data_IF_288376285499
#
_entry.id   IF_288376285499
#
_cell.length_a   1.000
_cell.length_b   1.000
_cell.length_c   1.000
_cell.angle_alpha   90.00
_cell.angle_beta   90.00
_cell.angle_gamma   90.00
#
_symmetry.space_group_name_H-M   'P 1'
#
loop_
_entity.id
_entity.type
_entity.pdbx_description
1 polymer ?
#
# COMPACT_ATOMS: atom_id res chain seq x y z
N UNK A 1 0.37 1.63 28.12
CA UNK A 1 0.99 2.72 27.77
C UNK A 1 2.47 2.28 26.88
N UNK A 2 2.79 3.26 26.29
CA UNK A 2 3.97 3.00 25.08
C UNK A 2 4.68 4.81 25.41
N UNK A 3 5.79 4.60 25.23
CA UNK A 3 6.45 5.52 24.31
C UNK A 3 7.20 5.30 23.77
N UNK A 4 7.64 5.98 22.70
CA UNK A 4 8.51 5.90 21.59
C UNK A 4 9.26 7.71 20.99
N UNK A 5 10.41 7.21 21.10
CA UNK A 5 11.71 8.22 20.36
C UNK A 5 11.80 7.53 19.28
N UNK A 6 11.98 8.49 18.12
CA UNK A 6 12.55 7.90 17.09
C UNK A 6 13.24 9.44 16.21
N UNK A 7 14.56 8.76 15.81
CA UNK A 7 15.42 10.03 15.07
C UNK A 7 15.95 9.86 14.11
N UNK A 8 15.66 10.33 12.83
CA UNK A 8 16.09 9.75 11.55
C UNK A 8 17.25 11.32 11.11
N UNK A 9 18.76 11.22 10.74
CA UNK A 9 19.23 12.32 10.36
C UNK A 9 19.93 11.98 8.85
N UNK A 10 19.91 12.63 8.16
CA UNK A 10 20.58 12.85 6.99
C UNK A 10 21.80 13.67 6.85
N UNK A 11 23.03 13.08 6.29
CA UNK A 11 24.25 14.47 5.94
C UNK A 11 24.70 13.60 5.21
N UNK A 12 25.20 14.97 4.15
CA UNK A 12 25.73 14.50 2.97
C UNK A 12 27.38 14.88 3.35
N UNK A 13 28.19 14.12 2.88
CA UNK A 13 29.70 15.18 2.79
C UNK A 13 30.28 15.68 1.53
N UNK A 14 30.64 16.71 1.92
CA UNK A 14 30.66 18.18 1.20
C UNK A 14 32.37 17.64 0.98
N UNK A 15 32.72 17.33 -0.33
CA UNK A 15 34.50 16.94 -0.29
C UNK A 15 35.44 18.08 -0.41
N UNK A 16 34.77 19.56 -0.48
CA UNK A 16 35.83 20.55 -0.70
C UNK A 16 35.75 21.14 0.72
N UNK A 17 34.72 21.69 1.53
CA UNK A 17 35.07 21.52 2.71
C UNK A 17 35.56 20.66 4.03
N UNK A 18 35.52 19.09 3.37
CA UNK A 18 35.26 18.02 4.31
C UNK A 18 34.94 18.02 5.82
N UNK A 19 33.68 18.18 5.37
CA UNK A 19 32.27 18.70 6.70
C UNK A 19 31.39 18.06 6.08
N UNK A 20 30.60 17.00 7.38
CA UNK A 20 29.87 16.16 7.39
C UNK A 20 28.13 18.11 7.67
N UNK A 21 27.50 17.73 6.23
CA UNK A 21 26.72 19.11 6.05
C UNK A 21 25.19 17.90 6.37
N UNK A 22 24.80 18.16 7.33
CA UNK A 22 22.99 17.51 7.78
C UNK A 22 22.07 18.95 6.93
N UNK A 23 21.06 17.65 5.83
CA UNK A 23 20.57 18.41 5.27
C UNK A 23 19.07 18.17 5.62
N UNK A 24 18.74 16.92 6.42
CA UNK A 24 17.54 16.38 7.10
C UNK A 24 18.07 15.92 8.20
N UNK A 25 16.53 16.25 9.01
CA UNK A 25 16.45 15.91 10.51
C UNK A 25 14.92 15.97 10.73
N UNK A 26 14.33 14.50 11.11
CA UNK A 26 13.15 14.33 11.72
C UNK A 26 13.09 13.88 13.08
N UNK A 27 12.83 14.49 14.02
CA UNK A 27 12.33 13.90 15.45
C UNK A 27 11.17 13.79 15.90
N UNK A 28 10.73 12.36 15.94
CA UNK A 28 9.27 12.72 16.64
C UNK A 28 9.41 11.32 18.18
N UNK A 29 8.63 12.22 18.69
CA UNK A 29 7.65 11.48 20.25
C UNK A 29 6.70 11.05 20.05
N UNK A 30 6.27 9.79 20.63
CA UNK A 30 5.16 9.70 20.68
C UNK A 30 4.70 8.62 22.29
N UNK A 31 3.31 9.13 22.33
CA UNK A 31 2.87 8.58 23.64
C UNK A 31 1.43 7.96 23.05
N UNK A 32 1.39 6.80 23.50
CA UNK A 32 0.01 6.29 23.46
C UNK A 32 -0.30 5.62 24.88
N UNK A 33 -1.81 5.40 25.10
CA UNK A 33 -2.37 5.91 26.20
C UNK A 33 -4.21 4.23 25.45
N UNK A 34 -3.95 3.02 26.43
CA UNK A 34 -4.63 2.23 25.86
C UNK A 34 -5.51 1.57 26.83
N UNK A 35 -6.99 1.36 27.08
CA UNK A 35 -7.55 0.63 28.06
C UNK A 35 -8.50 -0.40 27.29
N UNK A 36 -8.76 -1.27 27.76
CA UNK A 36 -9.24 -2.32 26.84
C UNK A 36 -10.15 -3.28 28.77
N UNK A 37 -11.43 -2.87 28.09
CA UNK A 37 -12.24 -3.79 29.42
C UNK A 37 -13.80 -4.79 28.68
N UNK A 38 -13.86 -5.51 29.14
CA UNK A 38 -14.21 -6.89 28.72
C UNK A 38 -15.41 -7.04 29.71
N UNK A 39 -16.96 -6.98 28.89
CA UNK A 39 -17.79 -7.07 29.56
C UNK A 39 -18.29 -8.33 29.14
N UNK A 40 -18.80 -9.27 30.55
CA UNK A 40 -19.18 -10.66 29.94
C UNK A 40 -18.76 -11.51 29.73
N UNK A 41 -16.76 -11.16 29.58
CA UNK A 41 -16.21 -12.56 29.00
C UNK A 41 -16.55 -12.54 27.33
N UNK A 42 -17.05 -11.32 26.51
CA UNK A 42 -17.61 -11.33 24.94
C UNK A 42 -17.55 -10.18 24.54
N UNK A 43 -17.79 -8.86 25.34
CA UNK A 43 -17.79 -7.74 24.40
C UNK A 43 -16.99 -7.07 24.84
N UNK A 44 -16.11 -6.16 24.09
CA UNK A 44 -15.00 -5.78 24.26
C UNK A 44 -14.73 -3.86 24.07
N UNK A 45 -14.78 -3.29 25.23
CA UNK A 45 -14.70 -2.01 24.84
C UNK A 45 -13.06 -1.23 24.94
N UNK A 46 -12.73 -0.62 24.00
CA UNK A 46 -11.13 -0.22 23.72
C UNK A 46 -11.47 1.20 23.42
N UNK A 47 -11.02 2.05 24.61
CA UNK A 47 -10.70 3.65 24.46
C UNK A 47 -8.77 3.95 24.74
N UNK A 48 -8.94 4.37 24.11
CA UNK A 48 -7.30 4.94 24.02
C UNK A 48 -7.02 6.86 23.36
N UNK A 49 -5.61 6.98 23.09
CA UNK A 49 -5.36 8.42 22.87
C UNK A 49 -3.70 8.13 22.19
N UNK A 50 -3.31 8.98 21.16
CA UNK A 50 -2.14 9.35 20.93
C UNK A 50 -1.67 10.62 20.90
N UNK A 51 -0.45 10.48 21.11
CA UNK A 51 -0.09 12.11 21.24
C UNK A 51 1.38 11.76 19.87
N UNK A 52 1.62 12.70 19.36
CA UNK A 52 2.67 12.46 18.17
C UNK A 52 3.14 13.92 18.06
N UNK A 53 4.50 14.21 18.61
CA UNK A 53 4.94 15.42 18.06
C UNK A 53 6.36 15.17 17.40
N UNK A 54 6.16 15.68 15.91
CA UNK A 54 6.93 15.79 14.84
C UNK A 54 7.71 16.69 14.98
N UNK A 55 9.31 17.65 14.71
CA UNK A 55 10.05 18.01 14.32
C UNK A 55 11.10 18.38 12.97
N UNK A 56 10.88 18.62 11.98
CA UNK A 56 11.19 18.13 10.49
C UNK A 56 11.75 19.33 9.91
N UNK A 57 13.18 19.20 9.89
CA UNK A 57 14.01 20.08 9.21
C UNK A 57 14.43 19.30 7.82
N UNK A 58 14.69 20.17 6.71
CA UNK A 58 14.83 19.74 5.44
C UNK A 58 15.27 20.71 4.43
N UNK A 59 16.35 20.35 3.85
CA UNK A 59 16.82 20.90 2.55
C UNK A 59 16.04 21.17 1.78
N UNK A 60 14.67 20.31 1.35
CA UNK A 60 13.60 21.06 0.63
C UNK A 60 12.60 22.18 0.96
N UNK A 61 12.73 22.54 2.32
CA UNK A 61 12.36 23.71 2.60
C UNK A 61 13.50 25.42 2.37
N UNK A 62 12.24 26.41 1.94
CA UNK A 62 12.63 27.57 2.25
C UNK A 62 13.70 27.92 2.84
N UNK A 63 15.25 28.36 2.41
CA UNK A 63 16.19 28.90 3.81
C UNK A 63 16.78 27.86 4.58
N UNK A 64 16.27 26.74 4.44
CA UNK A 64 16.63 25.50 5.55
C UNK A 64 15.64 26.04 6.39
N UNK A 65 14.46 25.99 6.52
CA UNK A 65 13.38 26.37 8.00
C UNK A 65 13.29 25.23 8.53
N UNK A 66 13.02 25.24 9.52
CA UNK A 66 12.30 23.91 10.75
C UNK A 66 11.22 23.99 10.85
N UNK A 67 9.65 22.65 10.68
CA UNK A 67 8.97 22.94 11.22
C UNK A 67 8.65 21.58 12.16
N UNK A 68 7.37 22.13 12.88
CA UNK A 68 7.35 21.42 14.16
C UNK A 68 5.50 21.22 14.32
N UNK A 69 4.82 20.31 14.37
CA UNK A 69 3.83 19.70 14.47
C UNK A 69 3.16 18.57 15.28
N UNK A 70 2.31 18.66 16.35
CA UNK A 70 1.67 17.85 17.25
C UNK A 70 0.54 17.51 16.77
N UNK A 71 0.43 15.73 16.99
CA UNK A 71 -1.37 15.79 16.43
C UNK A 71 -1.52 14.78 17.71
N UNK A 72 -2.61 15.21 17.92
CA UNK A 72 -3.13 14.32 18.88
C UNK A 72 -4.67 13.85 18.72
N UNK A 73 -4.94 12.53 19.41
CA UNK A 73 -6.13 11.76 19.30
C UNK A 73 -6.73 11.41 20.42
N UNK A 74 -7.93 10.99 20.08
CA UNK A 74 -8.75 10.26 20.89
C UNK A 74 -9.54 9.19 20.52
N UNK A 75 -9.70 8.00 20.94
CA UNK A 75 -10.96 7.33 20.00
C UNK A 75 -11.62 5.95 21.52
N UNK A 76 -12.60 5.34 20.66
CA UNK A 76 -13.25 4.86 21.68
C UNK A 76 -14.03 3.56 20.19
N UNK A 77 -14.04 2.25 20.66
CA UNK A 77 -14.03 1.07 19.77
C UNK A 77 -14.67 0.17 20.65
N UNK A 78 -16.06 -0.59 20.64
CA UNK A 78 -16.72 -1.32 20.90
C UNK A 78 -16.89 -2.57 19.55
N UNK A 79 -16.80 -3.65 20.26
CA UNK A 79 -16.69 -5.00 19.93
C UNK A 79 -17.89 -5.87 20.62
N UNK A 80 -18.78 -5.61 20.05
CA UNK A 80 -20.33 -6.22 20.29
C UNK A 80 -20.59 -8.02 19.84
N UNK A 81 -20.50 -8.59 20.54
CA UNK A 81 -20.35 -10.43 20.68
C UNK A 81 -21.56 -10.66 20.86
N UNK A 82 -23.06 -10.28 20.69
CA UNK A 82 -24.28 -11.20 20.84
C UNK A 82 -24.22 -12.63 21.01
N UNK A 83 -24.13 -13.03 19.83
CA UNK A 83 -24.27 -14.61 19.86
C UNK A 83 -23.00 -15.04 18.99
N UNK A 84 -22.79 -16.15 18.58
CA UNK A 84 -21.75 -17.12 17.92
C UNK A 84 -21.84 -16.14 16.41
N UNK A 85 -23.11 -16.27 16.08
CA UNK A 85 -23.42 -15.98 14.68
C UNK A 85 -23.06 -14.53 14.02
N UNK A 86 -23.26 -13.34 15.35
CA UNK A 86 -23.35 -11.76 14.72
C UNK A 86 -21.93 -11.27 15.59
N UNK A 87 -21.54 -10.26 15.16
CA UNK A 87 -20.40 -9.64 15.51
C UNK A 87 -20.73 -8.41 14.67
N UNK A 88 -20.53 -7.26 16.30
CA UNK A 88 -20.63 -5.71 15.39
C UNK A 88 -19.17 -5.35 15.79
N UNK A 89 -18.50 -4.29 15.38
CA UNK A 89 -17.63 -3.58 15.41
C UNK A 89 -17.70 -1.92 15.21
N UNK A 90 -18.27 -1.08 16.05
CA UNK A 90 -18.15 0.25 16.22
C UNK A 90 -17.28 0.90 16.91
N UNK A 91 -16.79 1.99 16.26
CA UNK A 91 -15.45 2.57 16.58
C UNK A 91 -15.30 4.13 15.98
N UNK A 92 -15.39 5.06 16.54
CA UNK A 92 -14.76 6.59 16.55
C UNK A 92 -13.47 6.91 17.02
N UNK A 93 -12.98 7.98 16.16
CA UNK A 93 -11.63 8.69 16.77
C UNK A 93 -11.54 10.57 16.28
N UNK A 94 -11.42 11.12 16.94
CA UNK A 94 -11.54 12.13 17.14
C UNK A 94 -9.60 12.64 16.73
N UNK A 95 -9.27 13.41 15.93
CA UNK A 95 -7.61 13.60 15.51
C UNK A 95 -7.69 15.09 15.16
N UNK A 96 -6.23 16.04 15.90
CA UNK A 96 -5.96 17.14 15.73
C UNK A 96 -4.79 17.26 15.44
N UNK A 97 -4.23 17.97 14.21
CA UNK A 97 -3.29 18.26 14.03
C UNK A 97 -3.16 20.19 13.83
N UNK A 98 -2.04 20.43 14.45
CA UNK A 98 -1.33 21.49 15.12
C UNK A 98 -0.95 22.28 13.68
N UNK A 99 -0.27 22.70 13.27
CA UNK A 99 0.11 23.18 12.23
C UNK A 99 -0.77 23.32 10.74
N UNK A 100 -1.14 21.91 10.34
CA UNK A 100 -2.26 22.18 9.33
C UNK A 100 -3.59 22.42 10.02
N UNK A 101 -4.13 23.14 11.20
CA UNK A 101 -5.32 23.73 11.56
C UNK A 101 -6.31 22.64 11.44
N UNK A 102 -6.04 21.23 11.37
CA UNK A 102 -7.02 20.34 10.81
C UNK A 102 -7.50 19.69 11.98
N UNK A 103 -8.72 18.98 11.72
CA UNK A 103 -9.30 17.96 12.76
C UNK A 103 -10.54 17.72 11.84
N UNK A 104 -10.53 16.25 12.33
CA UNK A 104 -11.51 15.29 12.17
C UNK A 104 -12.22 14.19 12.80
N UNK A 105 -13.24 13.65 12.57
CA UNK A 105 -14.02 12.57 13.25
C UNK A 105 -14.00 11.49 12.28
N UNK A 106 -13.73 10.21 12.19
CA UNK A 106 -13.53 9.24 12.06
C UNK A 106 -14.55 7.85 12.71
N UNK A 107 -15.66 7.90 11.78
CA UNK A 107 -16.70 6.92 12.23
C UNK A 107 -16.07 5.87 11.88
N UNK A 108 -16.23 5.08 12.17
CA UNK A 108 -16.25 2.94 11.71
C UNK A 108 -17.30 2.16 11.93
N UNK A 109 -18.07 1.78 11.15
CA UNK A 109 -18.72 0.08 11.22
C UNK A 109 -18.30 -0.91 10.56
N UNK A 110 -17.92 -1.92 11.10
CA UNK A 110 -18.07 -3.36 10.72
C UNK A 110 -19.18 -4.09 11.22
N UNK A 111 -19.62 -4.69 10.21
CA UNK A 111 -20.57 -6.13 10.15
C UNK A 111 -20.09 -7.74 9.92
N UNK A 112 -20.51 -8.51 10.50
CA UNK A 112 -20.12 -9.71 10.49
C UNK A 112 -21.26 -10.55 10.99
N UNK A 113 -21.60 -11.43 9.48
CA UNK A 113 -22.78 -12.33 10.33
C UNK A 113 -22.27 -13.64 9.86
N UNK A 114 -21.81 -14.97 10.66
CA UNK A 114 -21.36 -16.26 10.28
C UNK A 114 -22.67 -17.05 10.34
N UNK A 115 -22.81 -17.93 8.88
CA UNK A 115 -23.37 -19.12 8.75
C UNK A 115 -22.18 -20.21 8.68
N UNK A 116 -22.98 -21.72 8.62
CA UNK A 116 -22.33 -23.02 9.04
C UNK A 116 -20.93 -22.42 8.29
N UNK A 117 -20.85 -22.21 7.02
CA UNK A 117 -20.08 -22.71 5.95
C UNK A 117 -19.47 -21.34 5.17
N UNK A 118 -19.73 -20.20 5.55
CA UNK A 118 -20.51 -18.60 4.87
C UNK A 118 -20.13 -17.46 5.93
N UNK A 119 -18.93 -16.83 5.49
CA UNK A 119 -19.18 -15.44 6.20
C UNK A 119 -19.54 -14.59 5.70
N UNK A 120 -20.75 -13.25 6.23
CA UNK A 120 -20.65 -12.05 5.03
C UNK A 120 -20.18 -10.84 6.05
N UNK A 121 -19.01 -9.62 5.47
CA UNK A 121 -19.33 -9.23 6.15
C UNK A 121 -19.45 -8.11 5.84
N UNK A 122 -19.82 -6.59 6.27
CA UNK A 122 -20.12 -5.35 5.84
C UNK A 122 -19.33 -4.47 6.52
N UNK A 123 -18.65 -3.04 5.67
CA UNK A 123 -18.19 -2.23 6.12
C UNK A 123 -18.28 -1.18 5.94
N UNK A 124 -18.11 0.38 6.64
CA UNK A 124 -17.97 1.73 6.36
C UNK A 124 -16.99 2.43 7.16
N UNK A 125 -16.77 3.31 6.87
CA UNK A 125 -15.25 3.68 7.66
C UNK A 125 -15.07 4.91 6.95
N UNK A 126 -14.74 5.72 7.64
CA UNK A 126 -14.68 7.48 7.25
C UNK A 126 -12.70 7.20 7.11
N UNK A 127 -12.35 7.96 5.87
CA UNK A 127 -10.78 7.67 6.37
C UNK A 127 -10.32 9.70 6.15
N UNK A 128 -9.31 9.83 6.70
CA UNK A 128 -8.74 11.27 6.99
C UNK A 128 -7.19 11.12 6.81
N UNK A 129 -6.50 11.94 6.40
CA UNK A 129 -5.21 12.32 5.80
C UNK A 129 -5.33 13.99 5.93
N UNK A 130 -4.50 14.60 7.18
CA UNK A 130 -4.14 15.83 7.18
C UNK A 130 -2.97 16.22 6.02
N UNK A 131 -2.21 17.13 5.70
CA UNK A 131 -1.33 17.79 4.84
C UNK A 131 0.35 17.58 5.64
N UNK A 132 1.04 17.07 5.16
CA UNK A 132 2.24 16.77 5.86
C UNK A 132 3.11 17.97 5.37
N UNK A 133 4.23 17.94 6.41
CA UNK A 133 4.86 19.76 6.39
C UNK A 133 5.33 19.97 5.03
N UNK A 134 6.02 18.76 4.62
CA UNK A 134 6.88 18.47 3.11
C UNK A 134 5.80 19.13 2.43
N UNK A 135 4.36 18.77 2.49
CA UNK A 135 3.04 19.14 0.94
C UNK A 135 2.89 20.80 1.38
N UNK A 136 3.55 21.30 2.77
CA UNK A 136 2.83 22.61 3.05
C UNK A 136 4.44 23.51 2.69
N UNK A 137 5.37 22.81 2.73
CA UNK A 137 6.24 24.17 2.94
C UNK A 137 7.49 23.45 2.07
N UNK A 138 7.12 22.98 1.06
CA UNK A 138 8.62 22.48 0.39
C UNK A 138 8.48 23.78 -0.37
N UNK A 139 9.88 23.84 -1.01
CA UNK A 139 10.78 24.73 -2.05
C UNK A 139 11.71 24.42 -2.23
N UNK A 140 11.97 23.53 -3.36
CA UNK A 140 13.15 22.55 -3.80
C UNK A 140 12.79 22.61 -4.99
N UNK A 141 14.38 22.25 -5.42
CA UNK A 141 14.73 22.44 -6.81
C UNK A 141 15.11 20.66 -7.34
N UNK A 142 14.09 19.96 -8.31
CA UNK A 142 14.43 18.87 -8.63
C UNK A 142 15.38 18.68 -9.62
N UNK A 143 16.49 18.75 -9.12
CA UNK A 143 17.86 18.65 -10.76
C UNK A 143 17.92 19.37 -11.28
N UNK A 144 17.48 20.84 -11.12
CA UNK A 144 17.59 22.00 -12.60
C UNK A 144 16.49 21.05 -13.56
N UNK A 145 15.33 20.07 -13.06
CA UNK A 145 14.38 20.28 -14.08
C UNK A 145 13.02 21.19 -13.85
N UNK A 146 12.83 20.84 -12.94
CA UNK A 146 11.41 21.77 -12.33
C UNK A 146 11.75 22.08 -10.62
N UNK A 147 10.86 22.75 -10.14
CA UNK A 147 10.62 23.27 -9.08
C UNK A 147 9.82 22.87 -8.27
N UNK A 148 9.46 22.42 -7.06
CA UNK A 148 8.55 21.74 -6.30
C UNK A 148 7.86 22.69 -5.23
N UNK A 149 6.70 23.14 -4.97
CA UNK A 149 6.09 23.79 -3.97
C UNK A 149 5.37 23.15 -3.18
N UNK A 150 5.07 23.49 -1.87
CA UNK A 150 4.27 23.13 -1.25
C UNK A 150 3.31 24.16 -1.00
N UNK A 151 2.17 23.62 -0.09
CA UNK A 151 0.87 24.90 -0.67
C UNK A 151 0.35 25.06 0.89
N UNK A 152 0.26 26.05 1.88
CA UNK A 152 0.28 26.05 3.11
C UNK A 152 -1.28 25.86 2.98
N UNK A 153 -2.34 26.36 1.94
CA UNK A 153 -3.75 26.55 1.76
C UNK A 153 -4.76 24.45 1.49
N UNK A 154 -3.79 23.94 1.64
CA UNK A 154 -4.03 22.43 1.20
C UNK A 154 -5.61 22.06 2.82
N UNK A 155 -6.38 21.86 1.72
CA UNK A 155 -7.58 20.82 3.24
C UNK A 155 -6.82 19.33 2.96
N UNK A 156 -7.53 18.86 4.40
CA UNK A 156 -6.99 17.71 4.85
C UNK A 156 -8.08 16.97 3.34
N UNK A 157 -7.53 15.59 3.11
CA UNK A 157 -8.52 14.36 2.35
C UNK A 157 -9.44 13.74 3.22
N UNK A 158 -10.71 13.35 2.42
CA UNK A 158 -11.23 12.84 3.26
C UNK A 158 -12.00 11.43 2.43
N UNK A 159 -11.96 10.52 2.93
CA UNK A 159 -12.51 9.63 2.11
C UNK A 159 -13.67 8.77 3.16
N UNK A 160 -14.68 8.22 2.21
CA UNK A 160 -15.66 6.85 2.82
C UNK A 160 -15.52 6.17 1.58
N UNK A 161 -15.56 4.88 2.62
CA UNK A 161 -14.99 3.43 2.22
C UNK A 161 -16.00 2.69 2.47
N UNK A 162 -16.57 2.03 1.47
CA UNK A 162 -17.39 1.04 1.53
C UNK A 162 -17.04 -0.57 1.63
N UNK A 163 -17.15 -1.65 2.10
CA UNK A 163 -16.94 -2.90 1.58
C UNK A 163 -17.96 -3.93 1.71
N UNK A 164 -17.99 -4.70 0.80
CA UNK A 164 -18.97 -5.61 1.44
C UNK A 164 -18.20 -6.77 0.69
N UNK A 165 -18.13 -7.75 1.81
CA UNK A 165 -17.52 -9.39 1.37
C UNK A 165 -17.98 -10.89 1.90
N UNK A 166 -18.38 -11.73 1.00
CA UNK A 166 -18.88 -12.77 1.38
C UNK A 166 -18.04 -14.14 1.02
N UNK A 167 -17.59 -14.94 2.29
CA UNK A 167 -16.63 -15.98 2.02
C UNK A 167 -17.31 -17.21 2.45
N UNK A 168 -16.70 -18.28 1.59
CA UNK A 168 -17.14 -19.86 1.58
C UNK A 168 -15.95 -20.43 2.19
N UNK A 169 -16.66 -20.72 3.18
CA UNK A 169 -15.15 -22.23 3.17
C UNK A 169 -15.70 -23.45 3.95
N UNK A 170 -15.23 -24.54 3.38
CA UNK A 170 -15.27 -25.72 3.87
C UNK A 170 -14.44 -26.97 3.38
N UNK A 171 -13.82 -26.89 4.52
CA UNK A 171 -12.80 -28.30 4.37
C UNK A 171 -11.43 -28.07 3.41
N UNK A 172 -11.32 -28.09 2.53
CA UNK A 172 -10.55 -28.21 1.32
C UNK A 172 -10.91 -26.86 0.30
N UNK A 173 -12.01 -26.19 0.67
CA UNK A 173 -12.39 -24.83 -0.09
C UNK A 173 -12.74 -24.11 0.30
N UNK A 174 -11.88 -22.83 -0.36
CA UNK A 174 -12.08 -20.93 0.58
C UNK A 174 -12.67 -20.64 -0.89
N UNK A 175 -13.58 -20.06 -0.89
CA UNK A 175 -14.06 -18.71 -1.79
C UNK A 175 -13.91 -17.38 -1.28
N UNK A 176 -14.17 -16.57 -1.46
CA UNK A 176 -13.85 -15.33 -1.00
C UNK A 176 -14.26 -14.20 -2.04
N UNK A 177 -15.20 -13.31 -1.91
CA UNK A 177 -15.55 -12.05 -3.31
C UNK A 177 -15.62 -11.00 -1.95
N UNK A 178 -15.13 -9.70 -2.64
CA UNK A 178 -15.52 -8.69 -1.70
C UNK A 178 -15.45 -7.61 -2.91
N UNK A 179 -16.26 -6.40 -2.81
CA UNK A 179 -16.51 -5.51 -3.57
C UNK A 179 -16.58 -4.32 -2.54
N UNK A 180 -15.94 -3.11 -3.30
CA UNK A 180 -15.58 -2.07 -2.47
C UNK A 180 -15.62 -0.74 -3.77
N UNK A 181 -16.15 0.41 -2.92
CA UNK A 181 -16.71 1.57 -3.07
C UNK A 181 -15.70 2.82 -2.33
N UNK A 182 -14.95 3.45 -3.22
CA UNK A 182 -14.29 4.83 -2.13
C UNK A 182 -14.38 5.79 -2.93
N UNK A 183 -15.08 7.03 -1.93
CA UNK A 183 -14.97 8.36 -2.55
C UNK A 183 -13.72 9.24 -1.81
N UNK A 184 -13.00 9.57 -2.30
CA UNK A 184 -11.93 10.66 -2.31
C UNK A 184 -12.41 12.01 -2.04
N UNK A 185 -12.47 12.52 -1.81
CA UNK A 185 -12.22 14.45 -1.59
C UNK A 185 -11.39 15.06 -1.14
N UNK A 186 -11.30 15.85 -1.93
CA UNK A 186 -9.92 17.01 -1.12
C UNK A 186 -8.49 16.09 -1.38
N UNK A 187 -8.47 15.34 -2.49
CA UNK A 187 -7.10 14.21 -2.49
C UNK A 187 -5.54 15.11 -3.00
N UNK A 188 -4.83 15.17 -2.10
CA UNK A 188 -3.54 15.94 -2.65
C UNK A 188 -2.51 15.55 -3.00
N UNK A 189 -2.18 16.05 -4.54
CA UNK A 189 -1.34 15.64 -5.18
C UNK A 189 -0.24 16.84 -6.13
N UNK A 190 0.14 16.52 -6.47
CA UNK A 190 1.43 17.71 -7.43
C UNK A 190 0.94 17.82 -8.65
N UNK A 191 0.85 19.18 -9.18
CA UNK A 191 0.04 19.19 -10.42
C UNK A 191 1.50 20.41 -10.47
N UNK A 192 1.22 20.24 -11.62
CA UNK A 192 2.09 21.79 -12.74
C UNK A 192 0.98 22.83 -12.98
N UNK A 193 2.22 24.15 -12.34
CA UNK A 193 1.36 25.20 -12.54
C UNK A 193 1.81 26.26 -13.28
N UNK A 194 1.30 26.82 -14.05
CA UNK A 194 2.25 27.43 -15.24
C UNK A 194 2.21 29.02 -14.95
N UNK A 195 1.93 29.11 -14.17
CA UNK A 195 1.98 30.65 -13.40
C UNK A 195 3.14 31.05 -12.41
N UNK A 196 3.80 29.56 -12.41
CA UNK A 196 4.97 29.71 -10.98
C UNK A 196 6.13 30.46 -11.54
N UNK A 197 7.11 30.60 -11.24
CA UNK A 197 8.36 30.63 -11.68
C UNK A 197 9.09 32.04 -12.75
N UNK A 198 8.26 33.00 -12.81
CA UNK A 198 7.91 34.22 -13.56
C UNK A 198 7.53 33.79 -14.41
N UNK A 199 6.28 32.79 -14.85
CA UNK A 199 5.54 32.20 -16.24
C UNK A 199 6.23 31.09 -16.81
N UNK A 200 7.59 30.20 -15.76
CA UNK A 200 7.68 29.06 -16.61
C UNK A 200 7.50 27.77 -16.44
N UNK A 201 6.41 27.91 -15.15
CA UNK A 201 5.98 26.77 -14.30
C UNK A 201 6.63 26.18 -13.47
N UNK A 202 5.93 25.29 -12.20
CA UNK A 202 6.42 24.63 -11.56
C UNK A 202 5.48 23.57 -11.01
N UNK A 203 5.79 23.27 -10.29
CA UNK A 203 5.08 21.83 -9.90
C UNK A 203 4.70 22.03 -8.22
N UNK A 204 3.06 21.92 -8.07
CA UNK A 204 3.11 22.79 -6.85
C UNK A 204 1.65 22.11 -5.88
N UNK A 205 2.07 21.55 -4.70
CA UNK A 205 1.04 20.49 -4.13
C UNK A 205 -0.66 21.59 -4.02
N UNK A 206 -1.49 20.63 -4.80
CA UNK A 206 -2.85 20.70 -4.88
C UNK A 206 -4.18 20.12 -4.32
N UNK A 207 -5.08 20.55 -3.96
CA UNK A 207 -5.85 19.32 -3.92
C UNK A 207 -7.10 19.07 -5.06
N UNK A 208 -6.72 17.79 -5.43
CA UNK A 208 -8.28 17.48 -6.55
C UNK A 208 -9.52 16.96 -5.65
N UNK A 209 -10.22 17.88 -6.33
CA UNK A 209 -11.78 18.00 -5.50
C UNK A 209 -12.40 16.65 -5.43
N UNK A 210 -12.62 15.46 -6.33
CA UNK A 210 -13.27 14.07 -6.07
C UNK A 210 -12.67 13.13 -6.72
N UNK A 211 -12.52 12.12 -6.20
CA UNK A 211 -12.03 10.76 -6.95
C UNK A 211 -12.77 9.44 -6.37
N UNK A 212 -13.55 9.00 -7.05
CA UNK A 212 -14.38 7.64 -6.85
C UNK A 212 -13.10 6.48 -7.41
N UNK A 213 -13.21 5.15 -6.53
CA UNK A 213 -12.58 4.42 -7.35
C UNK A 213 -13.40 3.23 -6.59
N UNK A 214 -13.61 2.12 -7.30
CA UNK A 214 -14.70 1.10 -7.01
C UNK A 214 -13.68 -0.03 -7.59
N UNK A 215 -14.45 -1.42 -7.30
CA UNK A 215 -13.52 -2.62 -7.49
C UNK A 215 -14.32 -4.10 -6.54
N UNK A 216 -13.66 -5.59 -7.47
CA UNK A 216 -14.18 -6.54 -6.88
C UNK A 216 -12.92 -7.19 -7.00
N UNK A 217 -12.77 -8.22 -5.76
CA UNK A 217 -11.41 -8.67 -5.17
C UNK A 217 -12.18 -10.18 -5.31
N UNK A 218 -11.74 -11.20 -5.85
CA UNK A 218 -12.38 -12.81 -5.95
C UNK A 218 -10.97 -13.71 -6.00
N UNK A 219 -11.21 -14.01 -4.44
CA UNK A 219 -9.67 -15.09 -3.87
C UNK A 219 -10.35 -16.31 -3.59
N UNK A 220 -10.02 -17.56 -4.47
CA UNK A 220 -10.02 -18.84 -4.65
C UNK A 220 -9.12 -19.70 -4.18
N UNK A 221 -9.03 -20.45 -3.39
CA UNK A 221 -8.00 -21.89 -3.21
C UNK A 221 -8.71 -23.30 -2.57
N UNK A 222 -8.18 -24.19 -3.57
CA UNK A 222 -8.56 -25.62 -2.87
C UNK A 222 -7.24 -26.31 -2.93
N UNK A 223 -7.26 -27.25 -1.66
CA UNK A 223 -6.21 -28.40 -1.36
C UNK A 223 -7.07 -29.40 -1.51
N UNK A 224 -6.02 -30.42 -2.38
CA UNK A 224 -6.04 -31.61 -2.31
C UNK A 224 -5.87 -32.82 -1.84
N UNK A 225 -6.08 -33.96 -1.59
CA UNK A 225 -5.36 -34.92 -0.48
C UNK A 225 -4.27 -35.45 -1.59
N UNK A 226 -4.22 -35.62 -3.20
CA UNK A 226 -3.21 -35.76 -3.64
C UNK A 226 -1.75 -34.82 -3.67
N UNK A 227 -2.06 -33.73 -2.75
CA UNK A 227 -0.96 -32.93 -2.60
C UNK A 227 -0.84 -31.49 -3.45
N UNK A 228 -2.13 -31.87 -4.11
CA UNK A 228 -2.27 -30.67 -5.11
C UNK A 228 -2.98 -29.25 -4.37
N UNK A 229 -2.25 -27.88 -4.81
CA UNK A 229 -2.48 -27.01 -4.23
C UNK A 229 -3.30 -25.90 -5.00
N UNK A 230 -4.20 -25.54 -5.27
CA UNK A 230 -4.35 -24.07 -6.56
C UNK A 230 -4.74 -23.22 -5.34
N UNK A 231 -3.91 -21.66 -6.35
CA UNK A 231 -4.97 -20.49 -5.50
C UNK A 231 -4.82 -19.87 -6.20
N UNK A 232 -5.99 -19.09 -6.70
CA UNK A 232 -6.33 -18.32 -7.55
C UNK A 232 -6.91 -16.42 -7.19
N UNK A 233 -5.82 -15.33 -7.57
CA UNK A 233 -7.05 -14.03 -7.45
C UNK A 233 -6.89 -13.25 -8.27
N UNK A 234 -7.91 -12.60 -8.47
CA UNK A 234 -8.45 -11.71 -9.55
C UNK A 234 -8.91 -10.74 -8.54
N UNK A 235 -8.76 -9.33 -9.43
CA UNK A 235 -8.61 -7.71 -8.89
C UNK A 235 -9.44 -7.33 -10.04
N UNK A 236 -10.24 -6.31 -10.18
CA UNK A 236 -11.07 -5.22 -10.78
C UNK A 236 -10.64 -3.96 -10.11
N UNK A 237 -10.43 -3.06 -11.17
CA UNK A 237 -10.26 -1.87 -9.97
C UNK A 237 -10.79 -0.73 -11.00
N UNK A 238 -11.77 0.16 -10.96
CA UNK A 238 -12.03 0.93 -11.38
C UNK A 238 -11.75 2.21 -10.84
N UNK A 239 -11.49 3.22 -11.78
CA UNK A 239 -11.23 4.41 -11.55
C UNK A 239 -11.52 5.39 -12.00
N UNK A 240 -11.79 6.79 -11.67
CA UNK A 240 -13.16 7.86 -12.37
C UNK A 240 -12.17 8.83 -13.35
N UNK A 241 -12.55 9.10 -14.15
CA UNK A 241 -11.81 9.73 -15.57
C UNK A 241 -11.33 11.02 -14.88
N UNK A 242 -11.24 11.70 -13.68
CA UNK A 242 -10.93 12.84 -13.33
C UNK A 242 -9.42 12.01 -12.49
N UNK A 243 -9.30 11.21 -11.99
CA UNK A 243 -8.31 10.04 -11.80
C UNK A 243 -7.18 9.95 -12.56
N UNK A 244 -7.53 9.45 -13.59
CA UNK A 244 -7.11 9.24 -15.07
C UNK A 244 -6.19 10.52 -15.91
N UNK A 245 -6.54 11.47 -15.14
CA UNK A 245 -5.93 13.07 -16.02
C UNK A 245 -4.64 13.35 -15.00
N UNK A 246 -4.43 12.76 -13.79
CA UNK A 246 -2.98 12.93 -13.13
C UNK A 246 -2.50 11.76 -12.94
N UNK A 247 -2.10 10.59 -14.14
CA UNK A 247 -1.00 9.84 -14.25
C UNK A 247 -1.65 8.60 -13.07
N UNK A 248 -2.24 7.68 -13.89
CA UNK A 248 -3.00 6.68 -13.37
C UNK A 248 -2.47 5.68 -13.39
N UNK A 249 -1.27 4.61 -12.61
CA UNK A 249 -0.55 3.68 -12.83
C UNK A 249 -1.45 2.43 -12.28
N UNK A 250 -2.18 2.67 -11.65
CA UNK A 250 -3.65 1.53 -11.59
C UNK A 250 -3.50 0.31 -12.72
N UNK A 251 -3.15 -0.77 -13.18
CA UNK A 251 -3.76 -1.33 -14.42
C UNK A 251 -5.40 -1.87 -13.78
N UNK A 252 -6.48 -1.89 -14.82
CA UNK A 252 -7.80 -2.14 -14.34
C UNK A 252 -8.00 -3.33 -13.44
N UNK A 253 -7.08 -4.51 -14.39
CA UNK A 253 -7.78 -6.37 -14.05
C UNK A 253 -6.18 -6.44 -13.77
N UNK A 254 -6.17 -7.35 -12.63
CA UNK A 254 -4.88 -8.08 -12.10
C UNK A 254 -5.51 -9.60 -11.67
N UNK A 255 -4.30 -10.15 -11.98
CA UNK A 255 -4.68 -11.55 -11.48
C UNK A 255 -3.45 -12.32 -11.35
N UNK A 256 -3.54 -13.20 -10.23
CA UNK A 256 -2.59 -14.47 -9.58
C UNK A 256 -2.91 -15.52 -9.81
N UNK A 257 -1.82 -16.50 -10.19
CA UNK A 257 -2.28 -17.58 -9.95
C UNK A 257 -1.12 -18.59 -9.34
N UNK A 258 -1.19 -19.69 -8.22
CA UNK A 258 -0.25 -20.53 -7.83
C UNK A 258 -1.15 -21.77 -8.10
N UNK A 259 -0.29 -22.71 -8.39
CA UNK A 259 -0.34 -24.13 -8.67
C UNK A 259 0.65 -24.81 -7.56
N UNK A 260 0.57 -25.31 -6.60
CA UNK A 260 1.79 -26.11 -6.06
C UNK A 260 1.71 -27.75 -5.99
N UNK A 261 2.47 -28.63 -6.26
CA UNK A 261 2.24 -29.90 -5.90
C UNK A 261 3.30 -30.75 -5.33
N UNK A 262 2.94 -31.25 -4.33
CA UNK A 262 3.64 -31.54 -3.44
C UNK A 262 3.89 -33.44 -3.21
N UNK A 263 4.60 -33.91 -2.66
CA UNK A 263 4.52 -35.50 -1.78
C UNK A 263 5.95 -35.59 -1.08
N UNK A 264 5.09 -36.29 -0.45
CA UNK A 264 6.31 -36.73 0.60
C UNK A 264 6.69 -37.94 1.02
N UNK A 265 7.96 -38.82 1.15
CA UNK A 265 7.78 -40.47 1.67
C UNK A 265 8.72 -40.45 2.33
N UNK A 266 8.81 -40.91 3.43
CA UNK A 266 9.83 -40.97 4.51
C UNK A 266 10.76 -40.01 4.77
N UNK A 267 11.57 -39.63 3.52
CA UNK A 267 13.22 -39.52 3.60
C UNK A 267 13.22 -38.46 2.35
N UNK A 268 12.20 -39.11 1.21
CA UNK A 268 12.37 -38.34 0.12
C UNK A 268 11.09 -37.43 -0.04
N UNK A 269 11.44 -36.11 -0.36
CA UNK A 269 9.93 -35.57 -1.26
C UNK A 269 10.31 -34.33 -1.79
N UNK A 270 9.43 -34.11 -2.83
CA UNK A 270 9.24 -32.59 -4.01
C UNK A 270 8.26 -31.94 -3.63
N UNK A 271 8.48 -30.68 -4.20
CA UNK A 271 7.16 -29.95 -4.13
C UNK A 271 7.50 -29.12 -5.25
N UNK A 272 6.98 -28.91 -6.70
CA UNK A 272 6.74 -28.07 -7.68
C UNK A 272 5.66 -27.18 -7.39
N UNK A 273 6.38 -25.55 -7.60
CA UNK A 273 4.85 -24.54 -7.31
C UNK A 273 5.32 -23.91 -8.58
N UNK A 274 4.00 -23.66 -9.65
CA UNK A 274 3.86 -22.64 -10.84
C UNK A 274 3.28 -21.26 -10.08
N UNK A 275 4.00 -20.26 -10.28
CA UNK A 275 3.19 -19.21 -9.55
C UNK A 275 3.38 -17.87 -10.79
N UNK A 276 2.07 -17.68 -11.08
CA UNK A 276 1.61 -16.54 -11.91
C UNK A 276 1.10 -15.18 -11.79
N UNK A 277 1.49 -14.05 -12.73
CA UNK A 277 0.78 -12.97 -12.41
C UNK A 277 1.00 -12.02 -13.36
N UNK A 278 -0.43 -11.73 -13.77
CA UNK A 278 -1.48 -11.14 -15.09
C UNK A 278 -1.63 -9.98 -15.31
N UNK A 279 -1.32 -8.59 -15.67
CA UNK A 279 -2.15 -7.62 -15.81
C UNK A 279 -2.37 -7.31 -16.90
N UNK A 280 -3.42 -6.54 -17.10
CA UNK A 280 -3.87 -5.89 -18.43
C UNK A 280 -3.42 -4.69 -18.56
N UNK A 281 -3.98 -4.60 -19.74
CA UNK A 281 -3.71 -2.90 -20.34
C UNK A 281 -3.61 -1.99 -19.42
N UNK A 282 -2.72 -0.61 -19.70
CA UNK A 282 -2.76 0.48 -19.08
C UNK A 282 -2.99 1.45 -19.93
N UNK A 283 -3.81 2.41 -19.97
CA UNK A 283 -4.08 3.71 -20.50
C UNK A 283 -3.60 4.80 -19.46
N UNK A 284 -3.08 5.45 -19.75
CA UNK A 284 -2.62 6.74 -18.67
C UNK A 284 -2.02 7.81 -19.36
N UNK A 285 -2.55 8.69 -18.93
CA UNK A 285 -1.08 10.02 -19.74
C UNK A 285 -0.23 10.41 -19.16
N UNK A 286 0.59 10.67 -19.99
CA UNK A 286 2.42 10.97 -20.59
C UNK A 286 2.64 12.25 -20.38
N UNK A 287 2.95 13.04 -19.57
CA UNK A 287 3.64 14.43 -20.17
C UNK A 287 4.59 14.26 -21.64
N UNK A 288 4.24 15.06 -22.96
CA UNK A 288 5.27 15.14 -24.10
C UNK A 288 6.78 15.68 -23.83
N UNK A 289 6.70 16.13 -22.74
CA UNK A 289 7.68 16.44 -22.70
C UNK A 289 8.41 16.66 -20.83
N UNK A 290 9.13 15.58 -20.42
CA UNK A 290 9.46 15.64 -18.76
C UNK A 290 9.64 16.74 -18.30
N UNK A 291 11.21 17.74 -19.33
CA UNK A 291 11.61 18.44 -18.66
C UNK A 291 10.88 19.88 -18.60
N UNK A 292 9.45 19.96 -19.38
CA UNK A 292 9.06 20.63 -19.87
C UNK A 292 7.08 20.07 -20.05
N UNK A 293 6.45 20.24 -18.94
CA UNK A 293 5.18 19.63 -18.90
C UNK A 293 4.16 20.33 -19.41
N UNK A 294 4.47 22.14 -19.96
CA UNK A 294 3.46 22.81 -20.10
C UNK A 294 3.32 22.67 -22.09
N UNK A 295 4.36 21.87 -22.22
CA UNK A 295 3.96 20.73 -23.86
C UNK A 295 2.59 19.97 -23.55
N UNK A 296 2.24 19.85 -22.31
CA UNK A 296 0.86 19.23 -22.31
C UNK A 296 1.25 17.40 -22.28
N UNK A 297 -0.07 16.88 -22.50
CA UNK A 297 -0.19 15.28 -21.97
C UNK A 297 -0.76 14.49 -23.10
N UNK A 298 0.04 13.19 -23.63
CA UNK A 298 -0.78 12.94 -24.30
C UNK A 298 -1.10 11.16 -23.52
N UNK A 299 -2.07 10.33 -24.37
CA UNK A 299 -2.67 9.43 -23.70
C UNK A 299 -1.87 8.03 -24.46
N UNK A 300 -1.55 7.63 -23.37
CA UNK A 300 -0.57 6.38 -23.72
C UNK A 300 -0.80 4.67 -23.51
N UNK A 301 -0.99 3.98 -23.89
CA UNK A 301 -1.39 2.72 -23.68
C UNK A 301 -0.18 1.47 -23.59
N UNK A 302 0.66 1.22 -22.39
CA UNK A 302 0.85 0.31 -22.26
C UNK A 302 0.31 -1.47 -22.37
N UNK A 303 0.50 -2.26 -23.15
CA UNK A 303 0.02 -3.65 -23.34
C UNK A 303 -0.55 -4.20 -21.44
N UNK A 304 -0.95 -5.62 -22.09
CA UNK A 304 -1.19 -6.24 -20.55
C UNK A 304 0.53 -7.01 -21.16
N UNK A 305 0.53 -7.93 -19.69
CA UNK A 305 1.72 -9.21 -19.48
C UNK A 305 1.53 -9.67 -18.56
N UNK A 306 2.27 -11.21 -18.63
CA UNK A 306 1.88 -12.51 -17.81
C UNK A 306 3.57 -12.38 -17.38
N UNK A 307 3.97 -12.74 -16.40
CA UNK A 307 5.01 -13.35 -16.02
C UNK A 307 4.88 -14.51 -14.65
N UNK A 308 5.88 -15.45 -15.15
CA UNK A 308 6.10 -16.63 -14.62
C UNK A 308 6.86 -17.31 -13.73
N UNK A 309 6.49 -17.89 -12.91
CA UNK A 309 8.04 -18.56 -11.97
C UNK A 309 7.82 -19.92 -11.54
N UNK A 310 8.58 -20.58 -11.82
CA UNK A 310 8.65 -22.52 -11.66
C UNK A 310 9.96 -22.56 -10.72
N UNK A 311 9.37 -23.02 -9.32
CA UNK A 311 10.30 -24.06 -8.50
C UNK A 311 9.95 -24.80 -8.16
N UNK A 312 10.79 -25.81 -8.60
CA UNK A 312 11.34 -27.18 -7.68
C UNK A 312 12.02 -27.25 -6.13
N UNK A 313 11.24 -27.87 -5.32
CA UNK A 313 11.92 -28.08 -4.29
C UNK A 313 12.22 -29.77 -4.24
N UNK A 314 13.61 -30.18 -3.80
CA UNK A 314 13.41 -32.07 -3.29
C UNK A 314 13.82 -31.69 -2.27
N UNK A 315 13.78 -32.76 -1.48
CA UNK A 315 14.70 -33.21 -0.18
C UNK A 315 15.17 -34.39 -0.73
N UNK A 316 16.64 -34.63 -1.20
CA UNK A 316 16.92 -35.83 -1.51
C UNK A 316 17.11 -36.42 -0.59
N UNK A 317 17.76 -36.45 0.43
CA UNK A 317 18.72 -36.53 2.02
C UNK A 317 18.04 -36.41 3.05
N UNK A 318 17.69 -37.03 4.32
CA UNK A 318 18.02 -36.19 5.87
C UNK A 318 18.31 -34.71 5.98
N UNK A 319 17.57 -33.80 5.49
CA UNK A 319 17.98 -32.70 5.76
C UNK A 319 18.97 -31.51 4.43
N UNK A 320 19.34 -32.22 3.45
CA UNK A 320 19.19 -31.93 2.43
C UNK A 320 18.16 -31.40 1.00
N UNK A 321 18.19 -30.48 0.91
CA UNK A 321 17.34 -29.46 -0.14
C UNK A 321 17.98 -29.09 -1.22
N UNK A 322 17.65 -29.45 -2.69
CA UNK A 322 17.78 -28.72 -4.10
C UNK A 322 16.72 -28.28 -4.27
N UNK A 323 16.92 -26.39 -4.53
CA UNK A 323 15.94 -25.87 -5.23
C UNK A 323 16.15 -25.51 -6.37
N UNK A 324 15.46 -25.48 -7.25
CA UNK A 324 15.47 -24.95 -8.56
C UNK A 324 14.64 -23.84 -8.94
N UNK A 325 15.39 -22.79 -9.18
CA UNK A 325 13.95 -21.80 -10.03
C UNK A 325 14.16 -21.21 -11.08
N UNK A 326 13.09 -21.14 -11.82
CA UNK A 326 12.96 -20.41 -12.97
C UNK A 326 12.33 -19.19 -12.70
N UNK A 327 12.60 -18.05 -13.10
CA UNK A 327 11.97 -16.94 -13.36
C UNK A 327 11.28 -15.98 -14.20
N UNK A 328 10.39 -15.95 -15.08
CA UNK A 328 10.60 -14.79 -15.88
C UNK A 328 10.39 -16.42 -16.77
N UNK A 329 9.46 -17.33 -16.50
CA UNK A 329 9.92 -18.86 -17.65
C UNK A 329 9.35 -18.62 -18.76
N UNK A 330 8.83 -17.47 -19.23
CA UNK A 330 8.34 -17.41 -20.93
C UNK A 330 9.18 -16.28 -21.34
N UNK A 331 10.52 -15.65 -20.84
CA UNK A 331 11.48 -14.40 -21.42
C UNK A 331 10.46 -13.07 -21.53
N UNK A 332 9.24 -12.94 -20.64
CA UNK A 332 8.98 -11.77 -20.60
C UNK A 332 9.73 -10.49 -21.10
N UNK A 333 9.88 -9.70 -22.55
CA UNK A 333 10.99 -8.45 -22.02
C UNK A 333 9.51 -7.23 -22.41
N UNK A 334 9.84 -5.99 -21.87
CA UNK A 334 9.06 -5.15 -22.16
C UNK A 334 9.68 -4.16 -23.39
N UNK A 335 8.92 -3.92 -24.44
CA UNK A 335 9.10 -3.04 -25.32
C UNK A 335 9.60 -1.74 -25.24
N UNK A 336 9.33 -1.01 -23.67
CA UNK A 336 8.92 0.11 -23.42
C UNK A 336 9.31 0.11 -22.11
N UNK A 337 9.73 1.59 -21.68
CA UNK A 337 9.63 1.88 -20.13
C UNK A 337 8.79 2.71 -19.76
N UNK A 338 8.26 3.12 -18.74
CA UNK A 338 7.14 3.72 -18.37
C UNK A 338 7.53 3.70 -16.30
N UNK A 339 7.18 4.82 -15.50
CA UNK A 339 7.02 4.27 -14.28
C UNK A 339 6.12 3.61 -13.74
N UNK A 340 7.08 2.58 -12.86
CA UNK A 340 6.42 1.23 -12.79
C UNK A 340 6.73 -0.19 -13.73
N UNK A 341 7.02 0.34 -14.79
CA UNK A 341 7.18 -0.70 -15.76
C UNK A 341 8.13 -1.91 -14.53
N UNK A 342 7.87 -2.82 -15.36
CA UNK A 342 8.62 -4.14 -14.84
C UNK A 342 10.19 -4.50 -15.63
N UNK A 343 10.94 -4.24 -14.58
CA UNK A 343 12.58 -4.41 -15.26
C UNK A 343 12.87 -5.67 -15.13
N UNK A 344 12.74 -6.69 -16.37
CA UNK A 344 13.23 -7.64 -16.25
C UNK A 344 14.39 -7.89 -17.51
N UNK A 345 15.46 -8.89 -17.17
CA UNK A 345 16.64 -9.32 -18.30
C UNK A 345 16.23 -10.47 -18.67
N UNK A 346 14.96 -10.74 -18.80
CA UNK A 346 14.41 -12.11 -19.57
C UNK A 346 14.44 -13.00 -18.26
N UNK A 347 14.35 -13.67 -18.74
CA UNK A 347 14.50 -15.62 -17.73
C UNK A 347 16.01 -15.61 -17.05
N UNK A 348 15.09 -16.12 -16.13
CA UNK A 348 16.79 -16.19 -14.85
C UNK A 348 16.46 -17.71 -14.46
N UNK A 349 17.80 -18.55 -14.10
CA UNK A 349 18.02 -19.35 -13.49
C UNK A 349 18.74 -19.28 -11.85
N UNK A 350 17.88 -20.36 -11.03
CA UNK A 350 19.04 -20.29 -10.09
C UNK A 350 18.71 -21.57 -9.04
N UNK A 351 19.79 -21.73 -8.82
CA UNK A 351 19.74 -23.22 -7.93
C UNK A 351 20.91 -22.81 -6.94
N UNK A 352 19.86 -23.98 -5.68
CA UNK A 352 20.74 -23.79 -4.27
C UNK A 352 20.52 -24.88 -3.46
N UNK A 353 21.18 -25.43 -2.60
CA UNK A 353 21.40 -26.59 -1.96
C UNK A 353 21.22 -25.60 -0.12
N UNK A 354 20.12 -26.53 0.54
CA UNK A 354 20.31 -26.31 1.99
C UNK A 354 20.42 -27.38 2.57
N UNK A 355 21.07 -27.17 3.70
CA UNK A 355 21.86 -28.19 4.39
C UNK A 355 20.91 -28.17 6.03
N UNK A 356 20.41 -29.16 6.63
CA UNK A 356 19.52 -28.80 7.98
C UNK A 356 20.64 -29.72 8.69
N UNK A 357 21.89 -29.32 9.91
CA UNK A 357 22.68 -30.06 9.77
C UNK A 357 22.30 -30.46 11.62
N UNK A 358 21.20 -30.50 11.93
CA UNK A 358 20.66 -31.00 13.19
C UNK A 358 19.72 -32.32 12.51
N UNK A 359 19.40 -32.34 11.03
CA UNK A 359 18.64 -33.56 10.64
C UNK A 359 19.41 -34.70 9.82
N UNK A 360 20.78 -34.26 10.33
CA UNK A 360 21.98 -34.84 9.09
C UNK A 360 22.44 -36.12 10.46
N UNK A 361 22.82 -35.93 11.40
CA UNK A 361 22.75 -36.14 12.57
C UNK A 361 21.58 -36.76 13.21
#
# INVERSE_FOLDING_TARGET
>A
MSYTFDQYDKSDFDKVKRSDVRDYSNVQNSFRALYNHTFNGKHILTVGGDYLYDYLASYMFSGGETYRQYTADAFAQFDWNPNRHFNAVASARYDYYSEAKAQNFSPQLNLMYKLRNCSLRGSYAVGFRAPTLKEMYSAFDMGSIWWIYGNEHLKPEKSHNFSLSAEYFKSRYNLTVTGYYNLVNDRIDVQWDPSLENGKGAMMYTNIRKMKMAGANVDAAAKYPCGLEIRLSYAYTYQSEKYNQYVSTARPHAGTARFSYGKEWKKYGFNVTLSGRLLSKLTTLVYNDTSDPSKGSSQETYPAYTMWKLNLTQNIYKGIHVTLTADNLFNYRPSYYYFNSPYTTGTTLAAGVSVDLDRLF
#
